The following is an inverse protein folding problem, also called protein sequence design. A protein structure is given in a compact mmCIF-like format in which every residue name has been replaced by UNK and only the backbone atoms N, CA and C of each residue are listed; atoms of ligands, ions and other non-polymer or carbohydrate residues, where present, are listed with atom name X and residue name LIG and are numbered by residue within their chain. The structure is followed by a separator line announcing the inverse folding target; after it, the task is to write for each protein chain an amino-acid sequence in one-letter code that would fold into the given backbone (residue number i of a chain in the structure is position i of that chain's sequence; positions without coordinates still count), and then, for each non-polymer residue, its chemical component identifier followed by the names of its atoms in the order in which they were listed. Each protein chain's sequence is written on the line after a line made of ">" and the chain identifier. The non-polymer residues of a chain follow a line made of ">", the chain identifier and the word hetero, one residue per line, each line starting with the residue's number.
data_IF_516699286591
#
_entry.id   IF_516699286591
#
_cell.length_a   1.000
_cell.length_b   1.000
_cell.length_c   1.000
_cell.angle_alpha   90.00
_cell.angle_beta   90.00
_cell.angle_gamma   90.00
#
_symmetry.space_group_name_H-M   'P 1'
#
loop_
_entity.id
_entity.type
_entity.pdbx_description
1 polymer ?
#
# COMPACT_ATOMS: atom_id res chain seq x y z
N UNK A 1 -17.70 -13.96 -52.05
CA UNK A 1 -19.06 -13.98 -51.36
C UNK A 1 -18.96 -14.75 -50.01
N UNK A 2 -18.96 -14.24 -49.03
CA UNK A 2 -19.68 -15.49 -48.03
C UNK A 2 -18.91 -16.17 -47.31
N UNK A 3 -18.84 -16.48 -45.63
CA UNK A 3 -19.23 -15.50 -44.20
C UNK A 3 -18.39 -15.54 -43.32
N UNK A 4 -17.27 -15.05 -42.72
CA UNK A 4 -17.05 -15.63 -41.27
C UNK A 4 -18.45 -15.58 -40.57
N UNK A 5 -18.28 -16.81 -39.67
CA UNK A 5 -18.67 -16.90 -38.36
C UNK A 5 -17.97 -16.81 -37.02
N UNK A 6 -17.94 -15.72 -36.56
CA UNK A 6 -17.14 -15.83 -35.00
C UNK A 6 -18.29 -16.13 -34.10
N UNK A 7 -18.39 -17.07 -33.88
CA UNK A 7 -19.37 -17.52 -32.40
C UNK A 7 -18.37 -16.93 -30.89
N UNK A 8 -18.67 -15.98 -30.82
CA UNK A 8 -18.16 -14.86 -29.64
C UNK A 8 -19.31 -15.29 -28.32
N UNK A 9 -18.58 -16.15 -27.48
CA UNK A 9 -19.22 -16.79 -26.36
C UNK A 9 -18.75 -15.98 -25.23
N UNK A 10 -19.71 -14.46 -25.03
CA UNK A 10 -19.73 -13.69 -23.69
C UNK A 10 -20.70 -15.00 -22.54
N UNK A 11 -19.77 -15.31 -21.73
CA UNK A 11 -20.15 -15.84 -20.11
C UNK A 11 -20.04 -14.54 -19.13
N UNK A 12 -21.46 -14.35 -18.94
CA UNK A 12 -21.84 -13.10 -17.31
C UNK A 12 -21.91 -14.02 -16.84
N UNK A 13 -21.20 -13.60 -15.38
CA UNK A 13 -20.72 -14.74 -14.58
C UNK A 13 -21.72 -13.56 -13.18
N UNK A 14 -23.26 -14.05 -13.42
CA UNK A 14 -24.42 -13.27 -12.66
C UNK A 14 -25.24 -13.81 -12.74
N UNK A 15 -25.78 -15.23 -12.51
CA UNK A 15 -26.79 -16.30 -12.40
C UNK A 15 -26.82 -16.70 -11.39
N UNK A 16 -26.41 -16.64 -10.69
CA UNK A 16 -26.51 -17.92 -9.39
C UNK A 16 -27.09 -17.23 -7.53
N UNK A 17 -28.10 -15.91 -7.69
CA UNK A 17 -28.46 -15.68 -6.07
C UNK A 17 -29.57 -15.15 -6.37
N UNK A 18 -30.30 -16.14 -7.30
CA UNK A 18 -31.77 -16.03 -6.92
C UNK A 18 -32.67 -17.33 -7.13
N UNK A 19 -32.08 -18.00 -6.14
CA UNK A 19 -32.62 -19.38 -6.00
C UNK A 19 -33.00 -19.75 -4.18
N UNK A 20 -33.12 -18.47 -3.48
CA UNK A 20 -33.41 -19.64 -2.16
C UNK A 20 -35.17 -18.94 -1.58
N UNK A 21 -35.77 -19.63 -2.61
CA UNK A 21 -37.20 -20.30 -1.69
C UNK A 21 -37.20 -20.97 -1.10
N UNK A 22 -37.20 -20.10 0.40
CA UNK A 22 -38.02 -20.65 1.66
C UNK A 22 -38.34 -19.76 2.58
N UNK A 23 -39.70 -19.43 2.65
CA UNK A 23 -40.83 -19.33 3.66
C UNK A 23 -41.51 -19.70 3.04
N UNK A 24 -42.71 -20.74 3.33
CA UNK A 24 -44.56 -20.48 2.92
C UNK A 24 -44.30 -19.48 4.29
N UNK A 25 -46.03 -19.07 3.60
CA UNK A 25 -46.95 -18.46 4.82
C UNK A 25 -47.04 -19.50 5.91
N UNK A 26 -46.91 -19.23 6.94
CA UNK A 26 -47.45 -20.06 8.29
C UNK A 26 -48.04 -18.19 9.40
N UNK A 27 -49.19 -18.58 9.35
CA UNK A 27 -49.74 -17.12 9.97
C UNK A 27 -49.04 -17.54 11.79
N UNK A 28 -48.64 -16.47 12.11
CA UNK A 28 -48.12 -16.30 13.52
C UNK A 28 -48.67 -14.86 13.85
N UNK A 29 -50.10 -14.40 14.28
CA UNK A 29 -50.56 -13.41 15.22
C UNK A 29 -49.61 -12.83 15.99
N UNK A 30 -48.41 -12.34 16.10
CA UNK A 30 -47.30 -11.71 16.79
C UNK A 30 -47.98 -9.82 17.43
N UNK A 31 -48.54 -10.12 18.87
CA UNK A 31 -48.77 -8.75 19.31
C UNK A 31 -47.45 -7.73 19.23
N UNK A 32 -47.80 -6.52 19.45
CA UNK A 32 -46.50 -5.71 19.33
C UNK A 32 -45.62 -5.71 20.73
N UNK A 33 -44.72 -6.48 20.97
CA UNK A 33 -43.79 -6.55 21.90
C UNK A 33 -42.90 -5.45 22.38
N UNK A 34 -43.71 -4.26 23.48
CA UNK A 34 -42.88 -3.20 23.72
C UNK A 34 -41.08 -3.75 24.00
N UNK A 35 -40.34 -3.55 23.42
CA UNK A 35 -39.20 -3.77 23.96
C UNK A 35 -39.08 -2.94 25.28
N UNK A 36 -39.59 -3.49 26.74
CA UNK A 36 -38.92 -3.03 27.83
C UNK A 36 -37.26 -2.85 28.18
N UNK A 37 -36.41 -2.20 27.31
CA UNK A 37 -35.02 -1.59 28.14
C UNK A 37 -35.61 -1.69 29.93
N UNK A 38 -34.85 -2.66 30.75
CA UNK A 38 -34.80 -2.83 32.31
C UNK A 38 -33.81 -1.49 32.12
N UNK A 39 -34.49 -0.30 33.02
CA UNK A 39 -33.74 0.94 33.27
C UNK A 39 -33.31 -0.02 35.00
N UNK A 40 -32.17 0.23 34.68
CA UNK A 40 -31.40 0.49 36.21
C UNK A 40 -29.88 -0.72 35.33
N UNK A 41 -29.47 -0.38 34.70
CA UNK A 41 -27.47 -0.75 34.86
C UNK A 41 -27.01 -0.39 36.11
N UNK A 42 -26.49 -1.50 36.54
CA UNK A 42 -26.22 -0.98 38.40
C UNK A 42 -25.00 -0.61 38.00
N UNK A 43 -24.52 0.60 38.40
CA UNK A 43 -23.52 1.21 38.48
C UNK A 43 -22.12 0.89 38.49
N UNK A 44 -22.47 -0.65 39.88
CA UNK A 44 -21.26 -1.44 39.90
C UNK A 44 -20.94 -2.34 38.82
N UNK A 45 -21.73 -2.33 38.04
CA UNK A 45 -21.13 -2.85 36.74
C UNK A 45 -19.97 -2.18 35.66
N UNK A 46 -20.17 -0.79 35.67
CA UNK A 46 -19.82 0.01 35.01
C UNK A 46 -18.59 0.22 35.81
N UNK A 47 -18.35 0.41 37.68
CA UNK A 47 -17.43 0.52 38.42
C UNK A 47 -16.67 -1.39 37.79
N UNK A 48 -16.91 -2.12 37.80
CA UNK A 48 -16.27 -3.21 37.36
C UNK A 48 -15.63 -3.25 35.84
N UNK A 49 -16.10 -2.92 35.02
CA UNK A 49 -15.63 -2.52 33.42
C UNK A 49 -14.71 -1.94 33.61
N UNK A 50 -14.86 -0.27 34.44
CA UNK A 50 -13.29 0.40 34.36
C UNK A 50 -12.44 -0.69 35.13
N UNK A 51 -12.73 -1.06 36.29
CA UNK A 51 -11.60 -1.86 37.18
C UNK A 51 -10.96 -2.93 36.13
N UNK A 52 -11.72 -3.37 35.46
CA UNK A 52 -11.50 -4.31 34.74
C UNK A 52 -10.40 -3.71 33.27
N UNK A 53 -10.56 -2.65 33.09
CA UNK A 53 -9.74 -1.73 31.87
C UNK A 53 -8.42 -1.50 32.74
N UNK A 54 -8.44 -0.96 34.06
CA UNK A 54 -7.52 -0.55 34.58
C UNK A 54 -6.40 -1.70 34.93
N UNK A 55 -7.35 -2.83 35.53
CA UNK A 55 -6.26 -4.32 35.32
C UNK A 55 -5.39 -4.25 34.08
N UNK A 56 -5.96 -4.17 33.08
CA UNK A 56 -5.14 -4.57 31.62
C UNK A 56 -4.29 -3.47 31.98
N UNK A 57 -4.67 -2.44 31.50
CA UNK A 57 -3.24 -1.72 31.50
C UNK A 57 -1.91 -2.21 32.62
N UNK A 58 -2.07 -2.43 33.79
CA UNK A 58 -0.99 -2.74 34.96
C UNK A 58 0.11 -4.22 34.34
N UNK A 59 -1.42 -4.79 33.82
CA UNK A 59 -0.35 -6.08 33.26
C UNK A 59 0.19 -6.14 32.44
N UNK A 60 -0.05 -5.15 31.56
CA UNK A 60 0.97 -4.91 30.59
C UNK A 60 2.57 -4.42 30.61
N UNK A 61 2.99 -4.37 31.78
CA UNK A 61 4.17 -3.71 32.12
C UNK A 61 5.44 -4.20 32.67
N UNK A 62 5.48 -5.38 32.33
CA UNK A 62 6.49 -6.25 33.14
C UNK A 62 7.25 -7.37 31.45
N UNK A 63 7.34 -6.63 30.61
CA UNK A 63 8.35 -6.89 29.79
C UNK A 63 9.47 -6.00 29.67
N UNK A 64 10.71 -6.92 30.07
CA UNK A 64 12.04 -5.97 30.14
C UNK A 64 12.04 -4.84 28.88
N UNK A 65 12.42 -3.69 29.73
CA UNK A 65 12.82 -2.36 29.36
C UNK A 65 14.03 -1.88 28.45
N UNK A 66 14.84 -3.43 28.67
CA UNK A 66 16.10 -3.28 27.68
C UNK A 66 15.39 -3.47 26.28
N UNK A 67 14.69 -3.97 25.78
CA UNK A 67 13.74 -3.79 24.72
C UNK A 67 13.44 -2.47 24.28
N UNK A 68 13.12 -1.65 24.42
CA UNK A 68 12.29 -0.04 23.70
C UNK A 68 13.39 1.18 24.16
N UNK A 69 14.37 0.75 24.30
CA UNK A 69 15.51 1.98 23.54
C UNK A 69 16.40 1.56 22.40
N UNK A 70 16.07 0.38 21.92
CA UNK A 70 16.45 0.45 20.63
C UNK A 70 14.80 0.86 19.72
N UNK A 71 14.95 2.59 19.65
CA UNK A 71 14.58 3.01 18.34
C UNK A 71 15.66 3.04 17.32
N UNK A 72 15.37 1.65 17.01
CA UNK A 72 15.70 1.63 15.56
C UNK A 72 15.88 2.64 14.63
N UNK A 73 17.33 3.44 14.46
CA UNK A 73 16.82 4.62 13.46
C UNK A 73 16.34 4.09 12.47
N UNK A 74 14.90 5.34 11.73
CA UNK A 74 14.05 4.73 11.17
C UNK A 74 14.22 5.71 10.20
N UNK A 75 15.10 4.54 8.71
CA UNK A 75 16.04 4.68 7.31
C UNK A 75 14.97 4.95 6.55
N UNK A 76 14.83 5.54 5.86
CA UNK A 76 14.12 5.73 4.29
C UNK A 76 14.80 5.21 2.99
N UNK A 77 14.32 4.60 2.50
CA UNK A 77 15.30 3.92 1.18
C UNK A 77 14.76 4.96 -0.04
N UNK A 78 15.74 5.81 -0.34
CA UNK A 78 15.86 6.47 -1.95
C UNK A 78 16.58 5.64 -3.15
N UNK A 79 15.23 5.51 -3.57
CA UNK A 79 15.65 4.82 -5.20
C UNK A 79 15.72 5.76 -6.04
N UNK A 80 16.87 5.89 -7.30
CA UNK A 80 16.78 6.64 -8.18
C UNK A 80 17.68 5.87 -9.60
N UNK A 81 16.99 6.32 -10.42
CA UNK A 81 17.75 6.68 -11.88
C UNK A 81 18.66 7.07 -11.81
N UNK A 82 19.98 6.73 -12.73
CA UNK A 82 21.14 7.81 -13.05
C UNK A 82 21.16 8.96 -14.01
N UNK A 83 20.11 8.91 -14.67
CA UNK A 83 19.53 9.87 -15.08
C UNK A 83 18.45 11.36 -14.62
N UNK A 84 18.43 11.03 -13.36
CA UNK A 84 17.67 11.98 -12.56
C UNK A 84 18.72 13.12 -12.12
N UNK A 85 18.12 14.32 -12.68
CA UNK A 85 18.82 15.35 -12.66
C UNK A 85 18.36 16.34 -11.30
N UNK A 86 19.39 16.94 -10.36
CA UNK A 86 19.81 17.78 -9.19
C UNK A 86 19.33 16.78 -8.36
N UNK A 87 19.90 15.72 -8.15
CA UNK A 87 19.98 15.07 -6.88
C UNK A 87 19.88 15.27 -5.56
N UNK A 88 21.04 16.25 -5.63
CA UNK A 88 21.40 17.09 -4.19
C UNK A 88 20.23 17.68 -4.11
N UNK A 89 19.85 18.44 -4.78
CA UNK A 89 18.13 19.41 -4.47
C UNK A 89 17.21 18.41 -3.62
N UNK A 90 17.42 17.43 -4.22
CA UNK A 90 16.24 16.17 -3.46
C UNK A 90 16.51 15.93 -2.47
N UNK A 91 17.85 15.51 -2.77
CA UNK A 91 18.46 14.80 -0.94
C UNK A 91 18.37 15.94 0.09
N UNK A 92 18.71 17.43 -0.29
CA UNK A 92 18.88 18.15 0.57
C UNK A 92 17.14 18.59 0.99
N UNK A 93 15.86 18.30 0.65
CA UNK A 93 14.40 18.31 1.27
C UNK A 93 14.52 17.20 1.70
N UNK A 94 15.15 16.09 1.92
CA UNK A 94 14.51 14.55 2.55
C UNK A 94 15.48 15.03 3.82
N UNK A 95 14.74 14.69 4.92
CA UNK A 95 15.15 14.79 6.51
C UNK A 95 14.57 13.52 6.73
N UNK A 96 16.11 12.90 7.67
CA UNK A 96 16.03 11.69 8.23
C UNK A 96 17.38 10.91 8.31
N UNK A 97 17.52 9.70 8.59
CA UNK A 97 18.40 8.80 7.81
C UNK A 97 18.14 8.52 6.49
N UNK A 98 18.88 8.75 5.05
CA UNK A 98 18.63 8.31 4.01
C UNK A 98 19.91 7.71 3.78
N UNK A 99 19.13 6.05 3.01
CA UNK A 99 19.38 5.25 2.24
C UNK A 99 19.55 5.61 0.90
N UNK A 100 20.75 6.06 -0.16
CA UNK A 100 20.62 6.00 -1.33
C UNK A 100 20.89 4.75 -2.23
N UNK A 101 20.02 4.10 -3.24
CA UNK A 101 20.55 3.50 -3.86
C UNK A 101 20.01 4.27 -5.52
N UNK A 102 21.38 4.38 -6.57
CA UNK A 102 21.27 4.64 -7.29
C UNK A 102 20.64 2.88 -8.38
N UNK A 103 20.35 2.98 -9.15
CA UNK A 103 20.37 1.82 -10.34
C UNK A 103 20.75 1.67 -11.31
N UNK A 104 21.32 0.46 -12.09
CA UNK A 104 22.20 0.91 -13.28
C UNK A 104 21.23 0.02 -13.95
N UNK A 105 20.80 0.76 -15.52
CA UNK A 105 20.53 0.67 -16.89
C UNK A 105 20.78 -0.70 -17.30
N UNK A 106 21.57 -1.44 -17.05
CA UNK A 106 22.22 -2.67 -17.49
C UNK A 106 21.31 -4.20 -16.33
N UNK A 107 20.60 -3.81 -15.15
CA UNK A 107 20.58 -4.90 -14.45
C UNK A 107 19.03 -4.78 -14.27
N UNK A 108 18.61 -5.53 -14.09
CA UNK A 108 16.83 -5.81 -13.46
C UNK A 108 16.72 -5.20 -12.37
N UNK A 109 15.16 -3.97 -12.17
CA UNK A 109 15.36 -2.99 -11.38
C UNK A 109 15.15 -3.83 -10.35
N UNK A 110 14.30 -4.49 -10.09
CA UNK A 110 13.55 -5.13 -8.77
C UNK A 110 14.89 -6.13 -8.50
N UNK A 111 15.25 -6.90 -9.02
CA UNK A 111 16.44 -7.82 -8.63
C UNK A 111 17.66 -7.03 -8.41
N UNK A 112 18.15 -5.89 -8.70
CA UNK A 112 18.97 -4.79 -8.44
C UNK A 112 18.57 -4.20 -6.98
N UNK A 113 17.43 -3.70 -6.75
CA UNK A 113 16.86 -2.96 -5.40
C UNK A 113 16.44 -4.60 -4.37
N UNK A 114 16.54 -5.47 -4.94
CA UNK A 114 16.27 -7.00 -3.91
C UNK A 114 17.82 -7.38 -3.12
N UNK A 115 18.80 -7.44 -3.71
CA UNK A 115 20.16 -7.54 -3.73
C UNK A 115 20.31 -6.27 -2.99
N UNK A 116 20.35 -5.18 -3.26
CA UNK A 116 21.18 -3.63 -2.65
C UNK A 116 20.49 -3.97 -0.39
N UNK A 117 19.24 -3.97 -0.89
CA UNK A 117 18.47 -4.11 0.71
C UNK A 117 18.94 -5.05 1.40
N UNK A 118 18.97 -6.54 0.80
CA UNK A 118 19.59 -7.50 1.64
C UNK A 118 18.68 -8.20 2.06
N UNK A 119 19.14 -8.23 3.96
CA UNK A 119 18.25 -8.50 4.67
C UNK A 119 18.01 -7.63 6.00
N UNK A 120 18.28 -6.34 5.23
CA UNK A 120 17.75 -4.93 6.40
C UNK A 120 16.04 -4.72 6.08
N UNK A 121 15.97 -5.16 7.45
CA UNK A 121 14.19 -4.24 7.50
C UNK A 121 14.21 -3.52 8.18
N UNK A 122 14.79 -2.47 8.28
CA UNK A 122 14.48 -1.34 8.76
C UNK A 122 14.08 -0.19 8.28
N UNK A 123 13.65 -0.33 7.15
CA UNK A 123 13.18 1.12 6.61
C UNK A 123 11.50 0.90 6.75
N UNK A 124 11.65 2.51 7.00
CA UNK A 124 10.24 2.82 7.47
C UNK A 124 9.35 3.44 6.13
N UNK A 125 9.69 3.46 5.33
CA UNK A 125 9.25 3.91 3.97
C UNK A 125 10.41 4.20 2.85
N UNK A 126 10.04 3.84 1.48
CA UNK A 126 10.58 4.18 0.10
C UNK A 126 9.82 4.86 -0.70
N UNK A 127 11.20 5.94 -1.06
CA UNK A 127 11.01 6.73 -1.93
C UNK A 127 11.53 6.55 -3.45
N UNK A 128 10.56 6.37 -4.19
CA UNK A 128 10.90 5.88 -5.46
C UNK A 128 10.62 7.53 -6.97
N UNK A 129 11.88 7.48 -7.37
CA UNK A 129 12.30 8.30 -8.53
C UNK A 129 11.85 8.41 -10.23
N UNK A 130 10.88 8.37 -10.80
CA UNK A 130 10.93 7.90 -11.82
C UNK A 130 10.72 8.57 -13.16
N UNK A 131 11.09 8.49 -14.15
CA UNK A 131 9.94 8.83 -15.16
C UNK A 131 8.86 8.02 -15.03
N UNK A 132 7.49 8.95 -15.81
CA UNK A 132 6.45 8.10 -15.95
C UNK A 132 5.96 8.28 -17.36
N UNK A 133 4.71 7.20 -17.72
CA UNK A 133 3.73 8.01 -18.68
C UNK A 133 2.77 7.25 -18.38
N UNK A 134 1.24 7.71 -18.52
CA UNK A 134 0.25 7.51 -18.24
C UNK A 134 -0.25 6.19 -17.22
N UNK A 135 0.42 4.81 -17.98
CA UNK A 135 0.58 3.28 -17.08
C UNK A 135 1.77 2.70 -17.00
N UNK A 136 2.70 3.58 -17.02
CA UNK A 136 3.92 2.83 -16.92
C UNK A 136 4.75 3.76 -16.30
N UNK A 137 6.00 3.46 -15.47
CA UNK A 137 7.30 4.37 -14.91
C UNK A 137 8.68 3.61 -15.40
N UNK A 138 9.14 4.43 -15.52
CA UNK A 138 10.40 4.16 -16.39
C UNK A 138 11.75 4.01 -14.97
N UNK A 139 12.16 2.62 -14.92
CA UNK A 139 13.01 2.88 -13.85
C UNK A 139 14.39 1.73 -14.36
N UNK A 140 15.84 2.22 -14.68
CA UNK A 140 16.67 1.54 -14.41
C UNK A 140 17.12 0.97 -16.06
N UNK A 141 16.62 1.96 -16.98
CA UNK A 141 16.67 1.29 -18.23
C UNK A 141 15.04 1.05 -18.72
N UNK A 142 13.84 0.32 -18.30
CA UNK A 142 12.87 -0.42 -18.78
C UNK A 142 11.79 0.62 -17.98
N UNK A 143 10.69 0.23 -19.06
CA UNK A 143 9.05 0.08 -18.89
C UNK A 143 8.97 -0.60 -17.83
N UNK A 144 8.27 -0.02 -16.91
CA UNK A 144 7.61 -0.53 -16.06
C UNK A 144 6.38 -0.65 -15.96
N UNK A 145 5.39 -1.63 -16.72
CA UNK A 145 3.95 -1.17 -17.13
C UNK A 145 3.40 -2.80 -16.50
N UNK A 146 2.34 -3.18 -16.65
CA UNK A 146 1.19 -4.26 -16.10
C UNK A 146 2.12 -5.31 -16.38
N UNK A 147 2.36 -5.81 -17.63
CA UNK A 147 3.04 -6.94 -18.18
C UNK A 147 3.61 -6.84 -17.29
N UNK A 148 5.05 -5.60 -17.68
CA UNK A 148 6.17 -6.15 -16.50
C UNK A 148 5.75 -6.67 -15.07
N UNK A 149 4.81 -6.03 -14.45
CA UNK A 149 4.64 -6.64 -13.11
C UNK A 149 4.50 -8.08 -13.24
N UNK A 150 3.88 -7.97 -13.66
CA UNK A 150 2.81 -10.00 -13.74
C UNK A 150 4.19 -10.59 -14.28
N UNK A 151 5.25 -10.30 -15.40
CA UNK A 151 6.12 -11.32 -15.84
C UNK A 151 7.18 -11.58 -14.32
N UNK A 152 7.49 -10.45 -13.17
CA UNK A 152 8.25 -9.87 -12.31
C UNK A 152 8.14 -10.18 -11.21
N UNK A 153 6.51 -10.16 -10.94
CA UNK A 153 5.80 -10.32 -9.36
C UNK A 153 6.14 -10.89 -8.70
N UNK A 154 7.33 -11.92 -8.39
CA UNK A 154 7.89 -12.52 -7.30
C UNK A 154 8.93 -11.85 -6.92
N UNK A 155 9.74 -10.79 -7.93
CA UNK A 155 10.61 -9.94 -7.06
C UNK A 155 10.33 -8.57 -7.01
N UNK A 156 9.40 -8.06 -6.83
CA UNK A 156 8.30 -7.03 -6.59
C UNK A 156 7.68 -7.49 -5.67
N UNK A 157 7.32 -8.74 -5.28
CA UNK A 157 7.01 -9.10 -3.83
C UNK A 157 7.90 -9.19 -2.85
N UNK A 158 8.85 -9.55 -3.05
CA UNK A 158 10.27 -9.83 -2.60
C UNK A 158 10.26 -8.29 -2.10
N UNK A 159 10.54 -7.77 -3.16
CA UNK A 159 10.70 -5.95 -2.46
C UNK A 159 10.07 -5.59 -1.50
N UNK A 160 8.39 -5.69 -1.57
CA UNK A 160 7.15 -5.64 -0.67
C UNK A 160 7.51 -5.99 0.82
N UNK A 161 8.04 -7.59 0.70
CA UNK A 161 8.98 -8.11 1.67
C UNK A 161 9.79 -7.72 2.83
N UNK A 162 10.35 -6.69 2.27
CA UNK A 162 11.63 -6.13 3.18
C UNK A 162 10.98 -5.12 3.53
N UNK A 163 10.21 -4.22 3.71
CA UNK A 163 9.41 -3.43 4.33
C UNK A 163 8.45 -3.76 5.66
N UNK A 164 8.29 -3.06 6.55
CA UNK A 164 7.21 -2.89 7.95
C UNK A 164 6.16 -3.09 7.28
N UNK A 165 5.13 -3.65 7.81
CA UNK A 165 3.42 -3.11 7.54
C UNK A 165 2.93 -1.74 7.45
N UNK A 166 3.67 -1.01 8.09
CA UNK A 166 3.33 0.23 8.30
C UNK A 166 4.45 1.32 7.39
N UNK A 167 5.21 0.81 6.17
CA UNK A 167 6.11 1.52 5.74
C UNK A 167 5.02 1.53 4.09
N UNK A 168 5.42 2.74 3.60
CA UNK A 168 4.89 3.77 2.64
C UNK A 168 5.87 3.86 1.42
N UNK A 169 5.39 3.17 0.01
CA UNK A 169 6.04 3.95 -1.25
C UNK A 169 5.42 4.91 -1.62
N UNK A 170 6.74 6.00 -1.83
CA UNK A 170 6.37 7.40 -2.43
C UNK A 170 6.70 7.17 -4.03
N UNK A 171 6.02 7.24 -4.75
CA UNK A 171 6.51 7.64 -6.29
C UNK A 171 6.45 8.76 -6.92
N UNK A 172 7.72 9.60 -7.23
CA UNK A 172 7.94 10.87 -7.64
C UNK A 172 8.04 10.57 -8.83
N UNK A 173 6.88 11.22 -9.81
CA UNK A 173 7.09 10.88 -11.08
C UNK A 173 7.15 12.31 -12.30
N UNK A 174 7.67 12.21 -13.27
CA UNK A 174 7.60 12.82 -14.23
C UNK A 174 6.26 13.95 -15.14
N UNK A 175 5.41 12.64 -14.45
CA UNK A 175 4.03 12.37 -15.45
C UNK A 175 2.87 12.22 -14.67
N UNK A 176 1.81 12.89 -14.72
CA UNK A 176 0.90 11.84 -13.80
C UNK A 176 0.50 10.40 -14.53
N UNK A 177 0.45 9.92 -12.99
CA UNK A 177 -0.40 8.14 -13.24
C UNK A 177 -1.50 8.40 -12.80
N UNK A 178 -2.35 9.56 -12.31
CA UNK A 178 -3.61 9.67 -11.76
C UNK A 178 -4.76 9.75 -13.02
N UNK A 179 -4.44 8.94 -13.45
CA UNK A 179 -5.59 8.46 -14.61
C UNK A 179 -6.09 7.13 -14.93
N UNK A 180 -7.46 6.35 -15.62
CA UNK A 180 -7.55 5.11 -15.10
C UNK A 180 -7.14 4.36 -15.85
N UNK A 181 -5.92 4.33 -16.45
CA UNK A 181 -4.83 3.30 -17.00
C UNK A 181 -3.55 3.36 -15.86
N UNK A 182 -3.10 4.27 -15.53
CA UNK A 182 -2.77 4.64 -14.08
C UNK A 182 -3.23 3.66 -12.91
N UNK A 183 -4.09 4.19 -12.96
CA UNK A 183 -5.06 3.15 -11.52
C UNK A 183 -4.73 1.96 -11.83
N UNK A 184 -4.99 1.34 -12.63
CA UNK A 184 -5.12 0.07 -12.90
C UNK A 184 -3.69 -0.40 -12.59
N UNK A 185 -2.35 0.19 -13.26
CA UNK A 185 -1.21 -0.03 -12.91
C UNK A 185 -0.72 0.18 -11.19
N UNK A 186 -1.08 1.17 -10.72
CA UNK A 186 -1.14 1.03 -9.38
C UNK A 186 -1.69 0.23 -8.25
N UNK A 187 -2.89 -0.28 -8.88
CA UNK A 187 -3.44 -0.98 -8.17
C UNK A 187 -2.64 -2.48 -8.00
N UNK A 188 -2.54 -2.66 -9.09
CA UNK A 188 -1.51 -4.10 -9.27
C UNK A 188 -0.34 -3.87 -8.98
N UNK A 189 0.29 -2.65 -8.71
CA UNK A 189 2.00 -2.50 -8.04
C UNK A 189 1.57 -2.17 -6.53
N UNK A 190 0.68 -2.19 -5.84
CA UNK A 190 0.38 -1.72 -4.34
C UNK A 190 -0.24 -3.08 -4.01
N UNK A 191 -0.94 -3.95 -5.05
CA UNK A 191 -1.21 -5.22 -4.58
C UNK A 191 -0.30 -6.57 -4.64
N UNK A 192 0.70 -6.11 -5.44
CA UNK A 192 2.04 -7.05 -5.13
C UNK A 192 3.35 -7.10 -4.72
N UNK A 193 3.70 -5.25 -4.05
CA UNK A 193 4.29 -4.75 -2.67
C UNK A 193 3.87 -4.84 -1.55
N UNK A 194 2.14 -4.41 -1.80
CA UNK A 194 1.79 -4.52 -0.33
C UNK A 194 1.87 -3.54 0.28
N UNK A 195 2.29 -2.44 -0.60
CA UNK A 195 2.75 -1.31 -0.24
C UNK A 195 1.76 -0.40 -0.15
N UNK A 196 1.53 0.80 0.86
CA UNK A 196 0.39 1.70 0.80
C UNK A 196 1.25 2.32 -0.33
N UNK A 197 0.91 2.84 -1.53
CA UNK A 197 1.76 3.16 -2.73
C UNK A 197 0.91 4.74 -3.21
N UNK A 198 1.70 5.88 -2.60
CA UNK A 198 1.35 7.26 -2.76
C UNK A 198 2.10 7.57 -4.30
N UNK A 199 1.80 8.73 -5.48
CA UNK A 199 2.16 8.47 -6.22
C UNK A 199 1.92 10.27 -6.59
N UNK A 200 3.13 11.23 -6.50
CA UNK A 200 3.34 12.43 -7.32
C UNK A 200 3.97 12.64 -8.00
N UNK A 201 2.40 13.72 -9.62
CA UNK A 201 3.48 13.54 -10.78
C UNK A 201 2.54 14.97 -11.27
N UNK A 202 3.19 15.59 -12.90
CA UNK A 202 2.93 16.28 -13.19
C UNK A 202 3.15 17.81 -12.69
N UNK A 203 4.87 18.08 -11.86
CA UNK A 203 4.97 19.05 -11.34
C UNK A 203 5.74 19.31 -12.95
N UNK A 204 5.71 20.85 -13.24
CA UNK A 204 6.56 21.20 -14.27
C UNK A 204 7.96 21.47 -14.13
N UNK A 205 8.51 20.09 -14.60
CA UNK A 205 10.07 20.27 -14.79
C UNK A 205 10.97 20.40 -13.40
N UNK A 206 11.57 19.12 -13.18
CA UNK A 206 12.33 18.93 -11.94
C UNK A 206 11.73 18.68 -10.88
N UNK A 207 12.38 17.23 -9.65
CA UNK A 207 11.52 16.97 -8.70
C UNK A 207 11.06 18.42 -7.80
N UNK A 208 11.19 19.44 -8.01
CA UNK A 208 11.01 20.34 -7.38
C UNK A 208 9.91 21.35 -7.08
N UNK A 209 8.65 21.69 -7.33
CA UNK A 209 8.15 22.47 -7.56
C UNK A 209 6.87 21.64 -6.41
N UNK A 210 6.85 20.63 -5.75
CA UNK A 210 6.20 20.17 -4.51
C UNK A 210 6.73 21.26 -3.29
N UNK A 211 5.95 22.47 -3.28
CA UNK A 211 6.22 23.02 -1.73
C UNK A 211 5.47 22.52 -0.72
N UNK A 212 4.75 21.00 -0.57
CA UNK A 212 4.37 20.72 0.08
C UNK A 212 5.22 19.35 0.69
N UNK A 213 5.67 19.33 2.07
CA UNK A 213 5.98 18.51 2.74
C UNK A 213 5.96 16.74 2.41
N UNK A 214 7.30 16.34 2.27
CA UNK A 214 7.50 14.97 1.76
C UNK A 214 7.53 14.42 3.50
N UNK A 215 7.01 14.35 4.23
CA UNK A 215 6.74 13.85 5.71
C UNK A 215 6.46 11.82 5.32
N UNK A 216 7.45 11.66 5.97
CA UNK A 216 7.24 9.99 6.60
C UNK A 216 6.94 10.65 8.06
N UNK A 217 5.55 10.36 8.75
CA UNK A 217 5.39 10.13 9.95
C UNK A 217 4.51 9.12 10.42
#
# INVERSE_FOLDING_TARGET
>A
MNSLNQDSTYSTFNDNLTHLELFSEAELKQAPRQIKFPRQFPISWLLLLCCLLLVNEVTATEQPIAALLNVESSKVLLIVDNSVQDLEGLLHRLHGDIDLLVLNETQEPFSQINQAIGDEQNYVGVVMVAAAASDAIYIAGRWVDKHYLVQHKGGIAQFGEKFTARSNLMLLTSDSLINPKGDGFLTLFTGLTQLDVSVFGGAEHHYLAFNNFVGFF
#
